data_IF_190459024522
#
_entry.id   IF_190459024522
#
_cell.length_a   1.000
_cell.length_b   1.000
_cell.length_c   1.000
_cell.angle_alpha   90.00
_cell.angle_beta   90.00
_cell.angle_gamma   90.00
#
_symmetry.space_group_name_H-M   'P 1'
#
loop_
_entity.id
_entity.type
_entity.pdbx_description
1 polymer ?
#
# COMPACT_ATOMS: atom_id res chain seq x y z
N UNK A 1 32.29 73.01 -19.06
CA UNK A 1 31.96 72.01 -17.78
C UNK A 1 30.78 71.45 -17.46
N UNK A 2 30.20 70.16 -17.92
CA UNK A 2 28.95 69.26 -17.72
C UNK A 2 29.29 68.65 -16.51
N UNK A 3 28.76 68.01 -15.69
CA UNK A 3 29.17 67.28 -14.35
C UNK A 3 28.40 65.85 -14.96
N UNK A 4 29.37 64.81 -15.04
CA UNK A 4 28.64 63.55 -15.22
C UNK A 4 27.11 62.65 -14.32
N UNK A 5 26.21 62.00 -14.85
CA UNK A 5 25.29 61.91 -14.55
C UNK A 5 25.63 60.71 -12.69
N UNK A 6 25.11 60.85 -12.01
CA UNK A 6 24.96 60.01 -10.57
C UNK A 6 25.08 58.45 -10.61
N UNK A 7 25.57 57.83 -10.96
CA UNK A 7 25.54 56.38 -10.52
C UNK A 7 24.73 56.36 -9.23
N UNK A 8 23.78 55.87 -9.21
CA UNK A 8 22.61 55.23 -8.25
C UNK A 8 22.66 54.04 -8.22
N UNK A 9 23.68 53.40 -7.37
CA UNK A 9 23.24 51.50 -7.40
C UNK A 9 22.27 51.43 -6.95
N UNK A 10 21.88 50.31 -8.14
CA UNK A 10 21.14 49.40 -8.02
C UNK A 10 21.18 48.30 -6.67
N UNK A 11 20.26 47.93 -6.20
CA UNK A 11 20.19 47.57 -4.46
C UNK A 11 20.77 46.08 -4.96
N UNK A 12 21.20 45.19 -4.07
CA UNK A 12 21.59 44.41 -4.03
C UNK A 12 20.69 43.41 -4.44
N UNK A 13 20.93 42.41 -5.37
CA UNK A 13 20.19 41.35 -5.93
C UNK A 13 19.62 40.23 -5.10
N UNK A 14 18.70 39.76 -5.69
CA UNK A 14 18.19 38.65 -4.79
C UNK A 14 18.89 37.70 -4.10
N UNK A 15 18.98 37.44 -3.02
CA UNK A 15 19.78 37.02 -1.92
C UNK A 15 19.06 35.40 -1.80
N UNK A 16 19.87 34.50 -3.09
CA UNK A 16 19.38 33.20 -3.03
C UNK A 16 18.96 32.11 -2.21
N UNK A 17 20.18 32.36 -0.78
CA UNK A 17 20.13 32.17 -0.25
C UNK A 17 19.19 31.87 1.20
N UNK A 18 19.23 33.25 1.17
CA UNK A 18 17.58 33.41 2.05
C UNK A 18 16.25 33.00 1.67
N UNK A 19 16.07 32.86 0.18
CA UNK A 19 14.83 32.36 -0.57
C UNK A 19 14.91 30.84 -0.41
N UNK A 20 16.10 30.09 -0.19
CA UNK A 20 16.64 28.80 -0.15
C UNK A 20 15.98 28.69 1.20
N UNK A 21 16.60 29.10 2.22
CA UNK A 21 16.55 28.77 3.36
C UNK A 21 14.75 29.28 4.09
N UNK A 22 14.16 30.09 3.30
CA UNK A 22 12.55 29.91 3.15
C UNK A 22 12.00 28.56 2.81
N UNK A 23 12.22 28.38 1.46
CA UNK A 23 12.01 27.00 1.28
C UNK A 23 11.83 25.71 2.31
N UNK A 24 13.46 25.68 2.24
CA UNK A 24 13.63 24.62 3.39
C UNK A 24 12.55 24.77 4.66
N UNK A 25 12.46 25.58 5.60
CA UNK A 25 11.40 26.13 6.70
C UNK A 25 10.32 25.59 6.27
N UNK A 26 9.66 26.00 5.29
CA UNK A 26 8.87 26.19 4.85
C UNK A 26 7.77 24.32 4.79
N UNK A 27 8.58 24.18 3.83
CA UNK A 27 8.69 22.17 3.98
C UNK A 27 9.18 21.41 5.28
N UNK A 28 9.88 22.15 5.86
CA UNK A 28 10.13 21.25 6.27
C UNK A 28 8.92 21.24 8.00
N UNK A 29 8.31 22.45 8.00
CA UNK A 29 6.70 22.82 8.81
C UNK A 29 5.69 21.79 8.54
N UNK A 30 5.25 22.07 6.65
CA UNK A 30 4.80 21.36 6.16
C UNK A 30 5.16 19.80 6.54
N UNK A 31 5.89 18.91 6.26
CA UNK A 31 6.63 17.69 6.70
C UNK A 31 6.03 17.47 8.06
N UNK A 32 6.60 18.46 9.20
CA UNK A 32 5.68 18.15 10.92
C UNK A 32 4.55 18.45 10.70
N UNK A 33 3.70 19.08 10.19
CA UNK A 33 2.46 18.78 10.50
C UNK A 33 1.64 17.96 10.09
N UNK A 34 1.84 17.31 9.06
CA UNK A 34 1.06 16.27 8.25
C UNK A 34 1.57 14.95 8.54
N UNK A 35 2.96 14.97 9.08
CA UNK A 35 3.45 13.62 9.33
C UNK A 35 2.90 12.55 10.36
N UNK A 36 2.23 11.89 9.86
CA UNK A 36 1.49 10.42 10.93
C UNK A 36 2.02 10.11 11.62
N UNK A 37 3.44 10.45 11.93
CA UNK A 37 4.22 9.66 13.11
C UNK A 37 4.10 10.24 14.18
N UNK A 38 4.32 11.99 13.99
CA UNK A 38 4.89 13.23 14.30
C UNK A 38 3.74 13.55 15.26
N UNK A 39 2.45 13.80 14.94
CA UNK A 39 1.40 14.06 15.48
C UNK A 39 0.54 13.14 15.92
N UNK A 40 0.55 13.09 17.32
CA UNK A 40 -0.21 12.61 18.37
C UNK A 40 -1.71 12.76 17.79
N UNK A 41 -2.21 11.42 17.78
CA UNK A 41 -4.02 11.53 17.54
C UNK A 41 -4.97 12.41 18.47
N UNK A 42 -4.16 12.99 19.56
CA UNK A 42 -4.83 13.72 20.52
C UNK A 42 -4.52 15.50 20.59
N UNK A 43 -3.03 15.65 19.72
CA UNK A 43 -2.39 17.15 19.46
C UNK A 43 -2.81 17.52 18.03
N UNK A 44 -3.72 16.13 16.64
CA UNK A 44 -3.37 17.02 15.62
C UNK A 44 -4.64 18.26 15.98
N UNK A 45 -4.11 19.85 15.05
CA UNK A 45 -4.69 21.17 15.62
C UNK A 45 -5.98 21.47 15.50
N UNK A 46 -7.21 20.30 15.31
CA UNK A 46 -8.28 20.40 14.10
C UNK A 46 -9.24 19.52 15.19
N UNK A 47 -9.44 19.20 16.27
CA UNK A 47 -10.79 18.93 16.97
C UNK A 47 -11.41 20.13 17.35
N UNK A 48 -11.04 21.45 16.67
CA UNK A 48 -12.24 22.32 16.72
C UNK A 48 -12.59 22.22 15.36
N UNK A 49 -14.44 21.64 15.46
CA UNK A 49 -14.95 21.20 14.84
C UNK A 49 -14.96 22.56 13.57
N UNK A 50 -14.65 22.21 12.76
CA UNK A 50 -15.28 23.16 11.67
C UNK A 50 -16.86 22.92 11.35
N UNK A 51 -17.69 23.38 11.55
CA UNK A 51 -18.92 23.34 11.30
C UNK A 51 -19.07 23.27 9.69
N UNK A 52 -19.23 21.91 9.27
CA UNK A 52 -19.33 21.87 8.41
C UNK A 52 -20.97 21.85 7.75
N UNK A 53 -21.26 22.64 7.04
CA UNK A 53 -22.86 22.61 6.69
C UNK A 53 -23.38 21.40 6.40
N UNK A 54 -24.22 21.47 7.31
CA UNK A 54 -25.21 19.97 7.52
C UNK A 54 -25.84 19.27 6.06
N UNK A 55 -25.54 19.45 5.21
CA UNK A 55 -25.87 19.46 3.75
C UNK A 55 -25.21 18.62 2.48
N UNK A 56 -24.24 18.19 2.72
CA UNK A 56 -22.96 17.29 2.14
C UNK A 56 -23.02 16.08 2.46
N UNK A 57 -23.25 15.43 1.36
CA UNK A 57 -23.87 14.18 1.36
C UNK A 57 -22.20 12.83 1.49
N UNK A 58 -22.39 11.94 2.11
CA UNK A 58 -20.83 10.70 2.00
C UNK A 58 -20.60 10.83 0.35
N UNK A 59 -21.26 10.97 -0.70
CA UNK A 59 -20.77 10.97 -2.00
C UNK A 59 -20.08 11.48 -2.73
N UNK A 60 -20.66 13.23 -2.54
CA UNK A 60 -20.26 14.41 -2.45
C UNK A 60 -18.92 14.35 -1.59
N UNK A 61 -18.33 14.00 -0.85
CA UNK A 61 -17.73 14.02 0.04
C UNK A 61 -16.52 13.06 -0.69
N UNK A 62 -16.63 11.85 -0.97
CA UNK A 62 -15.88 11.38 -1.61
C UNK A 62 -15.45 11.53 -2.79
N UNK A 63 -16.67 12.12 -3.54
CA UNK A 63 -16.18 11.94 -4.91
C UNK A 63 -15.75 13.05 -5.03
N UNK A 64 -15.38 14.53 -4.24
CA UNK A 64 -14.52 15.60 -4.04
C UNK A 64 -13.16 14.85 -3.74
N UNK A 65 -12.91 13.92 -2.91
CA UNK A 65 -11.52 13.63 -2.97
C UNK A 65 -10.63 13.03 -3.46
N UNK A 66 -11.88 12.18 -4.70
CA UNK A 66 -11.39 11.24 -5.59
C UNK A 66 -11.12 12.07 -6.76
N UNK A 67 -11.98 13.20 -7.23
CA UNK A 67 -11.87 13.52 -8.48
C UNK A 67 -11.35 15.04 -8.46
N UNK A 68 -11.02 15.91 -7.35
CA UNK A 68 -10.70 17.33 -7.26
C UNK A 68 -9.66 17.17 -6.50
N UNK A 69 -9.64 16.27 -5.30
CA UNK A 69 -8.73 17.04 -3.99
C UNK A 69 -7.91 16.23 -4.33
N UNK A 70 -7.45 14.78 -4.86
CA UNK A 70 -6.24 13.91 -5.06
C UNK A 70 -5.63 13.87 -6.26
N UNK A 71 -6.45 14.79 -7.30
CA UNK A 71 -5.62 14.72 -8.18
C UNK A 71 -4.79 16.31 -7.95
N UNK A 72 -5.64 17.10 -7.81
CA UNK A 72 -4.97 18.77 -7.44
C UNK A 72 -4.06 18.51 -6.59
N UNK A 73 -3.60 17.99 -5.41
CA UNK A 73 -2.67 17.65 -4.83
C UNK A 73 -1.23 16.65 -5.42
N UNK A 74 -1.59 15.64 -6.37
CA UNK A 74 -0.86 15.54 -7.42
C UNK A 74 -0.01 16.12 -8.90
N UNK A 75 -1.11 17.19 -8.83
CA UNK A 75 -0.44 18.43 -9.51
C UNK A 75 0.00 19.78 -9.26
N UNK A 76 0.12 19.83 -8.02
CA UNK A 76 0.82 21.09 -6.99
C UNK A 76 2.12 19.91 -7.10
N UNK A 77 2.41 18.76 -6.73
CA UNK A 77 3.33 18.37 -5.80
C UNK A 77 4.28 17.95 -7.55
N UNK A 78 3.52 17.47 -8.80
CA UNK A 78 4.34 17.78 -9.97
C UNK A 78 4.74 19.12 -10.32
N UNK A 79 4.24 20.47 -10.59
CA UNK A 79 4.21 21.38 -10.37
C UNK A 79 5.68 22.05 -9.12
N UNK A 80 5.82 21.38 -8.05
CA UNK A 80 6.71 21.76 -7.10
C UNK A 80 8.17 21.45 -7.61
N UNK A 81 8.30 19.43 -8.26
CA UNK A 81 9.11 19.17 -8.83
C UNK A 81 10.00 19.86 -10.43
N UNK A 82 8.49 20.21 -10.96
CA UNK A 82 9.01 20.74 -12.27
C UNK A 82 9.94 22.01 -12.02
N UNK A 83 9.87 23.06 -11.15
CA UNK A 83 9.98 24.24 -10.54
C UNK A 83 11.64 23.77 -9.97
N UNK A 84 11.43 22.78 -9.14
CA UNK A 84 13.27 22.07 -8.86
C UNK A 84 13.69 21.95 -9.89
N UNK A 85 13.51 21.11 -10.81
CA UNK A 85 14.11 20.51 -11.95
C UNK A 85 14.95 22.24 -12.56
N UNK A 86 13.66 22.99 -12.98
CA UNK A 86 14.24 24.30 -13.60
C UNK A 86 15.31 25.45 -12.95
N UNK A 87 15.43 24.92 -11.25
CA UNK A 87 16.17 25.93 -10.88
C UNK A 87 17.93 25.40 -11.26
N UNK A 88 17.62 24.13 -12.10
CA UNK A 88 19.15 23.30 -11.78
C UNK A 88 20.07 23.06 -13.33
N UNK A 89 18.42 23.13 -13.99
CA UNK A 89 18.86 23.04 -15.58
C UNK A 89 19.76 24.17 -15.96
N UNK A 90 21.36 24.41 -16.15
CA UNK A 90 22.22 24.99 -17.00
C UNK A 90 22.01 25.14 -18.23
N UNK A 91 21.24 25.94 -18.99
CA UNK A 91 20.76 26.29 -20.45
C UNK A 91 22.15 27.08 -20.94
N UNK A 92 23.14 26.50 -22.35
CA UNK A 92 24.24 26.57 -22.34
C UNK A 92 24.48 27.84 -22.97
N UNK A 93 23.07 28.60 -22.84
CA UNK A 93 23.18 30.26 -23.53
C UNK A 93 22.73 31.51 -22.68
N UNK A 94 22.66 30.71 -21.21
CA UNK A 94 21.69 32.11 -20.76
C UNK A 94 23.37 32.36 -19.88
N UNK A 95 23.15 33.73 -19.61
CA UNK A 95 23.62 34.94 -18.99
C UNK A 95 23.61 34.39 -17.08
N UNK A 96 24.95 34.32 -16.47
CA UNK A 96 24.77 34.05 -15.10
C UNK A 96 23.64 34.94 -14.19
N UNK A 97 23.59 36.02 -14.59
CA UNK A 97 22.58 37.06 -14.46
C UNK A 97 20.86 36.43 -14.09
N UNK A 98 20.87 36.40 -15.70
CA UNK A 98 19.41 35.31 -16.11
C UNK A 98 19.35 34.18 -15.45
N UNK A 99 20.09 33.69 -15.55
CA UNK A 99 20.02 32.51 -14.33
C UNK A 99 20.07 32.38 -13.30
N UNK A 100 20.52 33.39 -12.55
CA UNK A 100 20.46 33.92 -10.94
C UNK A 100 18.89 34.03 -10.71
N UNK A 101 18.08 35.15 -11.79
CA UNK A 101 16.88 35.69 -11.39
C UNK A 101 15.68 34.91 -11.76
N UNK A 102 15.92 33.71 -12.64
CA UNK A 102 15.62 32.40 -12.96
C UNK A 102 15.06 31.52 -11.94
N UNK A 103 16.33 31.02 -10.80
CA UNK A 103 16.00 30.50 -10.16
C UNK A 103 15.59 31.11 -8.90
N UNK A 104 16.27 32.72 -8.47
CA UNK A 104 15.25 33.23 -7.80
C UNK A 104 13.69 33.10 -8.06
N UNK A 105 13.35 33.33 -9.40
CA UNK A 105 11.63 33.04 -9.73
C UNK A 105 11.05 31.71 -9.19
N UNK A 106 11.65 30.61 -9.80
CA UNK A 106 11.39 29.51 -9.33
C UNK A 106 11.91 29.54 -8.03
N UNK A 107 12.10 29.61 -6.95
CA UNK A 107 12.13 29.47 -5.33
C UNK A 107 10.96 30.67 -4.85
N UNK A 108 11.06 31.50 -5.10
CA UNK A 108 9.37 32.20 -4.69
C UNK A 108 8.55 31.89 -5.01
N UNK A 109 8.35 31.16 -6.89
CA UNK A 109 6.94 30.15 -6.83
C UNK A 109 7.31 28.52 -6.11
N UNK A 110 8.31 28.11 -5.50
CA UNK A 110 7.50 27.22 -4.46
C UNK A 110 7.31 27.83 -3.17
N UNK A 111 7.38 28.69 -2.57
CA UNK A 111 7.24 29.49 -1.63
C UNK A 111 5.41 29.65 -1.23
N UNK A 112 5.21 30.40 -2.74
CA UNK A 112 3.90 30.97 -2.82
C UNK A 112 3.05 28.98 -3.32
N UNK A 113 3.52 27.98 -3.49
CA UNK A 113 2.93 26.69 -3.32
C UNK A 113 2.81 25.94 -1.88
N UNK A 114 3.61 26.24 -0.97
CA UNK A 114 3.82 25.88 0.31
C UNK A 114 2.28 26.19 0.92
N UNK A 115 1.61 27.31 1.36
CA UNK A 115 0.35 27.17 1.39
C UNK A 115 -0.96 26.75 0.46
N UNK A 116 -0.57 27.09 -0.48
CA UNK A 116 -1.44 25.75 -1.44
C UNK A 116 -1.46 24.43 -1.27
N UNK A 117 -0.41 23.66 -0.76
CA UNK A 117 -0.35 22.46 0.02
C UNK A 117 -0.76 22.45 1.03
N UNK A 118 -0.23 23.00 1.84
CA UNK A 118 -0.96 23.14 2.81
C UNK A 118 -2.55 22.80 3.25
N UNK A 119 -2.91 23.60 1.94
CA UNK A 119 -4.45 24.08 2.30
C UNK A 119 -5.08 22.47 1.69
N UNK A 120 -4.37 22.10 0.63
CA UNK A 120 -5.04 20.86 0.12
C UNK A 120 -5.30 19.83 1.28
N UNK A 121 -4.23 19.45 1.63
CA UNK A 121 -3.90 18.41 2.50
C UNK A 121 -4.91 18.28 3.62
N UNK A 122 -5.25 19.69 4.62
CA UNK A 122 -5.47 20.16 5.04
C UNK A 122 -7.33 19.95 4.95
N UNK A 123 -7.89 20.34 3.77
CA UNK A 123 -9.01 19.78 3.16
C UNK A 123 -9.12 18.40 3.19
N UNK A 124 -8.26 17.79 2.39
CA UNK A 124 -8.31 16.49 2.26
C UNK A 124 -8.42 15.81 3.87
N UNK A 125 -7.70 15.76 5.10
CA UNK A 125 -7.59 15.38 6.26
C UNK A 125 -9.03 16.06 6.61
N UNK A 126 -9.78 17.04 6.36
CA UNK A 126 -11.25 17.36 6.88
C UNK A 126 -12.30 16.32 6.16
N UNK A 127 -11.89 15.95 4.90
CA UNK A 127 -12.76 15.41 4.09
C UNK A 127 -13.07 13.69 4.93
N UNK A 128 -11.90 13.63 5.15
CA UNK A 128 -11.70 12.37 5.87
C UNK A 128 -12.33 12.18 6.89
N UNK A 129 -12.11 13.01 7.86
CA UNK A 129 -12.90 13.03 9.26
C UNK A 129 -14.60 12.70 8.95
N UNK A 130 -14.94 13.44 7.86
CA UNK A 130 -16.47 13.28 7.59
C UNK A 130 -16.74 12.04 7.26
N UNK A 131 -15.85 11.34 6.30
CA UNK A 131 -16.22 9.97 5.77
C UNK A 131 -15.94 8.94 6.82
N UNK A 132 -15.08 9.05 7.52
CA UNK A 132 -14.93 8.07 8.29
C UNK A 132 -14.55 8.73 9.84
N UNK A 133 -15.33 9.28 10.63
CA UNK A 133 -16.10 9.32 11.88
C UNK A 133 -15.17 8.92 12.57
N UNK A 134 -14.18 8.89 13.80
CA UNK A 134 -13.64 8.22 14.84
C UNK A 134 -14.72 7.06 15.35
N UNK A 135 -15.06 6.49 15.84
CA UNK A 135 -15.94 5.71 16.54
C UNK A 135 -16.16 6.19 18.17
N UNK A 136 -17.05 6.83 18.23
CA UNK A 136 -17.41 7.21 19.30
C UNK A 136 -17.92 6.01 20.80
N UNK A 137 -17.96 5.02 20.26
CA UNK A 137 -17.93 4.02 21.05
C UNK A 137 -17.71 2.58 19.90
N UNK A 138 -17.02 1.20 20.79
CA UNK A 138 -16.73 0.29 19.79
C UNK A 138 -18.09 -0.92 19.51
N UNK A 139 -19.13 -0.48 18.52
CA UNK A 139 -19.71 -1.36 18.23
C UNK A 139 -19.07 -1.38 16.83
N UNK A 140 -19.06 -2.29 16.86
CA UNK A 140 -18.57 -2.65 15.10
C UNK A 140 -19.96 -2.80 14.83
N UNK A 141 -20.05 -1.42 13.62
CA UNK A 141 -21.36 -1.49 13.14
C UNK A 141 -21.17 -2.35 11.92
N UNK A 142 -21.95 -3.36 12.45
CA UNK A 142 -21.63 -4.61 11.03
C UNK A 142 -23.09 -4.44 10.30
N UNK A 143 -23.91 -3.56 10.36
CA UNK A 143 -25.13 -3.28 9.68
C UNK A 143 -24.60 -2.20 8.29
N UNK A 144 -23.57 -2.51 7.75
CA UNK A 144 -23.42 -2.11 6.85
C UNK A 144 -23.41 -2.08 5.11
N UNK A 145 -24.11 -3.32 5.13
CA UNK A 145 -24.24 -4.27 3.99
C UNK A 145 -24.48 -3.21 2.72
N UNK A 146 -25.53 -2.61 3.11
CA UNK A 146 -26.14 -1.46 1.65
C UNK A 146 -25.52 -0.50 1.58
N UNK A 147 -24.28 -0.40 2.57
CA UNK A 147 -23.60 0.93 2.08
C UNK A 147 -22.22 0.75 0.64
N UNK A 148 -22.13 -0.68 -0.16
CA UNK A 148 -21.19 -0.74 -1.07
C UNK A 148 -19.94 0.40 -0.70
N UNK A 149 -19.55 1.46 -1.57
CA UNK A 149 -18.54 1.63 -1.34
C UNK A 149 -18.15 2.43 -0.19
N UNK A 150 -19.38 2.91 0.78
CA UNK A 150 -19.21 3.60 1.89
C UNK A 150 -19.35 2.42 2.91
N UNK A 151 -19.24 0.96 2.52
CA UNK A 151 -18.90 0.18 4.18
C UNK A 151 -17.59 0.45 4.95
N UNK A 152 -18.03 0.40 5.96
CA UNK A 152 -16.74 1.02 6.97
C UNK A 152 -15.62 0.91 6.51
N UNK A 153 -15.22 -0.70 6.61
CA UNK A 153 -13.85 -0.93 6.03
C UNK A 153 -13.18 -0.69 4.90
N UNK A 154 -13.90 -0.52 3.83
CA UNK A 154 -13.46 0.03 2.61
C UNK A 154 -13.06 1.80 3.33
N UNK A 155 -13.60 2.22 3.83
CA UNK A 155 -13.64 4.40 3.74
C UNK A 155 -12.08 3.97 4.52
N UNK A 156 -11.64 2.81 6.05
CA UNK A 156 -11.15 2.82 6.28
C UNK A 156 -9.50 2.47 6.07
N UNK A 157 -10.07 1.66 4.54
CA UNK A 157 -8.88 0.78 3.92
C UNK A 157 -8.33 2.25 2.82
N UNK A 158 -9.51 2.92 2.22
CA UNK A 158 -8.96 4.40 1.77
C UNK A 158 -8.67 5.21 2.65
N UNK A 159 -8.83 5.39 3.69
CA UNK A 159 -8.11 6.32 4.91
C UNK A 159 -6.81 5.83 4.59
N UNK A 160 -6.45 4.48 5.20
CA UNK A 160 -4.86 3.67 5.46
C UNK A 160 -4.33 3.98 4.08
N UNK A 161 -4.70 3.87 2.39
CA UNK A 161 -3.71 3.93 1.71
C UNK A 161 -3.24 5.21 1.43
N UNK A 162 -4.03 6.07 1.25
CA UNK A 162 -3.94 7.66 2.05
C UNK A 162 -2.91 8.47 3.15
N UNK A 163 -3.06 7.04 4.17
CA UNK A 163 -2.18 7.63 5.05
C UNK A 163 -0.69 7.50 4.95
N UNK A 164 -0.69 6.08 4.11
CA UNK A 164 0.53 5.59 3.53
C UNK A 164 1.41 6.53 2.48
N UNK A 165 0.68 7.25 1.64
CA UNK A 165 0.76 8.27 0.44
C UNK A 165 1.27 9.54 1.52
N UNK A 166 0.69 9.83 2.14
CA UNK A 166 0.73 10.83 2.80
C UNK A 166 2.28 10.94 3.80
N UNK A 167 2.86 9.66 4.24
CA UNK A 167 4.31 9.28 4.59
C UNK A 167 4.96 9.90 3.22
N UNK A 168 4.88 8.95 2.14
CA UNK A 168 5.57 9.23 1.09
C UNK A 168 5.81 10.72 0.78
N UNK A 169 4.32 11.55 0.57
CA UNK A 169 4.59 13.18 0.44
C UNK A 169 5.56 13.96 1.33
N UNK A 170 5.34 13.07 2.97
CA UNK A 170 6.84 14.19 3.78
C UNK A 170 7.79 13.80 3.45
N UNK A 171 7.94 12.39 2.77
CA UNK A 171 9.77 12.33 2.74
C UNK A 171 9.87 12.99 1.51
N UNK A 172 9.14 13.61 0.53
CA UNK A 172 9.05 14.16 -0.28
C UNK A 172 9.42 15.50 -0.03
N UNK A 173 8.59 16.17 0.79
CA UNK A 173 8.74 17.81 1.30
C UNK A 173 10.44 17.55 1.82
N UNK A 174 10.70 16.41 2.67
CA UNK A 174 12.33 16.17 3.31
C UNK A 174 13.18 16.31 1.97
N UNK A 175 12.80 15.59 1.34
CA UNK A 175 14.06 15.42 0.12
C UNK A 175 14.27 16.88 -1.22
N UNK A 176 12.79 17.70 -0.97
CA UNK A 176 12.73 19.30 -1.24
C UNK A 176 14.23 19.83 -0.13
N UNK A 177 13.79 20.05 0.67
CA UNK A 177 14.68 20.30 1.58
C UNK A 177 15.92 19.73 1.73
N UNK A 178 16.52 18.41 1.71
CA UNK A 178 17.99 18.25 1.39
C UNK A 178 18.52 18.97 0.23
N UNK A 179 17.62 18.65 -1.14
CA UNK A 179 18.06 19.03 -2.38
C UNK A 179 18.22 20.70 -2.00
N UNK A 180 17.20 21.75 -1.93
CA UNK A 180 17.21 23.39 -1.67
C UNK A 180 18.61 23.38 -1.25
N UNK A 181 19.28 22.70 0.26
CA UNK A 181 20.29 22.29 1.07
C UNK A 181 21.59 22.97 0.63
N UNK A 182 21.56 21.33 -0.48
CA UNK A 182 22.72 20.71 -1.19
C UNK A 182 22.83 21.74 -2.67
N UNK A 183 21.81 22.58 -3.11
CA UNK A 183 22.16 23.72 -3.99
C UNK A 183 22.89 24.68 -3.40
N UNK A 184 22.21 25.76 -2.49
CA UNK A 184 23.00 26.42 -1.87
C UNK A 184 24.41 26.35 -1.25
N UNK A 185 24.67 25.23 -0.74
CA UNK A 185 25.90 24.90 -0.60
C UNK A 185 26.61 24.64 -1.50
N UNK A 186 26.45 24.19 -2.86
CA UNK A 186 27.16 24.21 -4.15
C UNK A 186 26.85 25.73 -4.84
N UNK A 187 26.46 27.04 -4.05
CA UNK A 187 26.23 28.37 -4.77
C UNK A 187 25.32 28.38 -5.56
N UNK A 188 24.23 27.11 -6.12
CA UNK A 188 23.55 27.25 -6.80
C UNK A 188 23.83 27.00 -8.31
N UNK A 189 24.94 25.96 -8.23
CA UNK A 189 25.30 25.14 -9.83
C UNK A 189 24.91 24.15 -9.44
N UNK A 190 24.51 23.65 -10.79
CA UNK A 190 24.22 22.24 -11.63
C UNK A 190 24.22 21.27 -9.92
N UNK A 191 23.64 20.26 -9.52
CA UNK A 191 24.07 19.54 -8.87
C UNK A 191 22.96 18.17 -9.34
N UNK A 192 23.28 17.01 -10.08
CA UNK A 192 22.74 15.82 -10.48
C UNK A 192 22.61 14.75 -9.46
N UNK A 193 21.60 14.35 -8.88
CA UNK A 193 20.78 13.91 -8.16
C UNK A 193 19.79 12.60 -8.39
N UNK A 194 20.18 11.34 -8.99
CA UNK A 194 19.18 10.32 -9.77
C UNK A 194 17.91 10.01 -8.15
N UNK A 195 19.01 9.90 -7.38
CA UNK A 195 17.41 9.85 -6.20
C UNK A 195 16.63 10.66 -6.08
N UNK A 196 16.40 12.01 -6.49
CA UNK A 196 15.57 13.14 -6.52
C UNK A 196 14.35 12.41 -7.50
N UNK A 197 14.96 11.78 -8.45
CA UNK A 197 13.52 11.17 -9.86
C UNK A 197 12.89 10.03 -9.81
N UNK A 198 13.71 9.36 -8.78
CA UNK A 198 13.28 8.04 -8.23
C UNK A 198 11.89 8.34 -7.18
N UNK A 199 12.09 9.47 -6.40
CA UNK A 199 11.43 10.00 -5.31
C UNK A 199 9.88 10.81 -6.17
N UNK A 200 10.21 11.30 -6.97
CA UNK A 200 8.92 11.88 -7.63
C UNK A 200 8.36 10.86 -8.41
N UNK A 201 8.93 9.73 -8.75
CA UNK A 201 7.99 8.87 -9.69
C UNK A 201 7.14 8.29 -8.60
N UNK A 202 7.67 7.65 -7.29
CA UNK A 202 7.35 7.20 -6.63
C UNK A 202 5.88 8.09 -5.80
N UNK A 203 5.89 8.99 -5.56
CA UNK A 203 4.68 10.17 -4.73
C UNK A 203 3.66 10.19 -5.93
N UNK A 204 4.14 10.56 -6.72
CA UNK A 204 3.13 10.22 -7.57
C UNK A 204 1.79 9.29 -8.20
N UNK A 205 3.19 8.01 -8.22
CA UNK A 205 2.40 6.70 -8.58
C UNK A 205 1.77 6.44 -7.29
N UNK A 206 1.87 6.42 -5.89
CA UNK A 206 1.25 6.34 -4.51
C UNK A 206 -0.52 7.12 -4.83
N UNK A 207 -0.35 8.64 -5.19
CA UNK A 207 -1.17 9.36 -4.95
C UNK A 207 -2.55 8.56 -6.15
N UNK A 208 -2.19 8.33 -7.50
CA UNK A 208 -2.45 7.62 -8.41
C UNK A 208 -3.31 6.37 -8.03
N UNK A 209 -2.42 5.75 -7.32
CA UNK A 209 -2.96 4.31 -6.82
C UNK A 209 -3.84 4.70 -5.61
N UNK A 210 -3.46 5.50 -4.91
CA UNK A 210 -4.68 5.78 -3.99
C UNK A 210 -6.18 5.97 -4.48
N UNK A 211 -6.14 7.21 -5.73
CA UNK A 211 -7.62 7.22 -6.21
C UNK A 211 -7.71 6.45 -7.03
N UNK A 212 -6.96 5.34 -7.85
CA UNK A 212 -7.37 3.30 -7.91
C UNK A 212 -8.14 2.80 -6.88
N UNK A 213 -7.49 2.79 -6.10
CA UNK A 213 -7.41 2.19 -4.74
C UNK A 213 -9.16 2.34 -4.71
N UNK A 214 -9.34 3.58 -4.29
CA UNK A 214 -10.39 4.36 -3.65
C UNK A 214 -12.01 4.18 -4.52
N UNK A 215 -11.84 3.61 -6.20
CA UNK A 215 -12.97 3.81 -6.97
C UNK A 215 -12.94 1.90 -7.03
N UNK A 216 -12.12 1.11 -7.11
CA UNK A 216 -12.48 -0.50 -6.67
C UNK A 216 -13.74 -0.78 -6.27
N UNK A 217 -14.61 -1.87 -7.03
CA UNK A 217 -15.39 -2.14 -6.62
C UNK A 217 -14.81 -3.67 -5.57
N UNK A 218 -15.77 -3.85 -4.73
CA UNK A 218 -15.33 -5.35 -3.39
C UNK A 218 -14.88 -6.75 -4.84
N UNK A 219 -15.58 -6.78 -5.64
CA UNK A 219 -15.74 -7.39 -6.54
C UNK A 219 -14.06 -7.43 -7.15
N UNK A 220 -13.81 -5.73 -7.11
CA UNK A 220 -12.31 -5.53 -8.21
C UNK A 220 -11.22 -6.63 -7.12
N UNK A 221 -11.52 -6.29 -5.42
CA UNK A 221 -11.03 -6.26 -4.65
C UNK A 221 -10.92 -7.84 -4.20
N UNK A 222 -11.77 -8.64 -4.19
CA UNK A 222 -11.90 -9.67 -4.38
C UNK A 222 -10.88 -11.13 -5.41
N UNK A 223 -11.35 -10.43 -6.43
CA UNK A 223 -10.54 -10.88 -7.72
C UNK A 223 -8.76 -10.42 -7.80
N UNK A 224 -7.96 -9.56 -7.27
CA UNK A 224 -7.11 -9.45 -7.23
C UNK A 224 -6.48 -10.28 -5.89
N UNK A 225 -7.37 -10.05 -4.87
CA UNK A 225 -6.88 -11.03 -3.45
C UNK A 225 -6.72 -12.83 -3.83
N UNK A 226 -7.93 -13.00 -5.25
CA UNK A 226 -7.64 -14.15 -5.58
C UNK A 226 -6.02 -14.11 -6.64
N UNK A 227 -6.32 -13.54 -7.36
CA UNK A 227 -4.85 -13.59 -8.21
C UNK A 227 -3.67 -13.65 -7.18
N UNK A 228 -3.46 -12.84 -6.38
CA UNK A 228 -2.26 -12.50 -5.18
C UNK A 228 -2.01 -13.87 -4.84
N UNK A 229 -3.09 -14.37 -4.06
CA UNK A 229 -2.96 -15.76 -3.22
C UNK A 229 -2.49 -16.76 -4.69
N UNK A 230 -3.06 -16.93 -5.80
CA UNK A 230 -2.41 -18.15 -6.79
C UNK A 230 -1.05 -17.52 -7.17
N UNK A 231 -0.46 -16.41 -7.28
CA UNK A 231 0.92 -16.07 -7.88
C UNK A 231 1.77 -16.86 -6.33
N UNK A 232 1.67 -15.98 -5.68
CA UNK A 232 2.18 -16.52 -4.15
C UNK A 232 2.31 -18.16 -3.13
N UNK A 233 1.14 -18.90 -3.55
CA UNK A 233 1.24 -19.86 -3.90
C UNK A 233 2.02 -20.91 -4.98
N UNK A 234 2.30 -20.20 -6.47
CA UNK A 234 3.24 -20.81 -7.28
C UNK A 234 4.99 -20.76 -6.86
N UNK A 235 5.04 -19.33 -6.28
CA UNK A 235 6.06 -19.14 -5.99
C UNK A 235 6.26 -20.23 -4.49
N UNK A 236 5.95 -20.10 -3.73
CA UNK A 236 5.65 -21.30 -2.64
C UNK A 236 6.18 -22.68 -2.91
N UNK A 237 5.26 -23.27 -3.91
CA UNK A 237 5.44 -24.46 -4.56
C UNK A 237 6.83 -24.76 -5.45
N UNK A 238 7.02 -24.03 -6.18
CA UNK A 238 8.29 -23.61 -6.67
C UNK A 238 9.75 -24.03 -5.67
N UNK A 239 9.60 -22.92 -4.57
CA UNK A 239 10.52 -23.09 -3.56
C UNK A 239 10.72 -24.13 -2.64
N UNK A 240 9.41 -24.93 -2.18
CA UNK A 240 8.55 -25.89 -1.71
C UNK A 240 9.73 -27.66 -2.72
N UNK A 241 9.39 -27.27 -3.49
CA UNK A 241 10.29 -28.55 -5.06
C UNK A 241 11.65 -28.58 -5.13
N UNK A 242 12.56 -27.15 -4.80
CA UNK A 242 13.74 -26.74 -4.82
C UNK A 242 14.21 -27.43 -3.68
N UNK A 243 13.33 -27.15 -2.06
CA UNK A 243 13.80 -27.52 -1.04
C UNK A 243 14.07 -29.43 -0.79
N UNK A 244 12.73 -29.66 -1.40
CA UNK A 244 12.85 -31.46 -1.51
C UNK A 244 13.86 -32.14 -2.18
N UNK A 245 14.16 -31.51 -3.83
CA UNK A 245 14.99 -31.70 -5.35
C UNK A 245 16.17 -31.36 -5.09
N UNK A 246 17.04 -32.58 -4.57
CA UNK A 246 18.41 -31.44 -4.60
C UNK A 246 19.14 -31.13 -6.24
N UNK A 247 18.75 -31.71 -7.46
CA UNK A 247 18.73 -31.51 -8.68
C UNK A 247 17.84 -30.65 -9.38
N UNK A 248 17.26 -29.95 -8.88
CA UNK A 248 15.69 -29.54 -9.31
C UNK A 248 16.38 -27.93 -9.84
N UNK A 249 16.30 -27.69 -11.28
CA UNK A 249 16.83 -26.32 -11.49
C UNK A 249 15.55 -25.00 -10.63
N UNK A 250 16.42 -24.08 -10.19
CA UNK A 250 16.19 -22.98 -9.27
C UNK A 250 16.12 -21.97 -9.79
N UNK A 251 14.47 -21.25 -10.16
CA UNK A 251 14.12 -20.11 -10.99
C UNK A 251 13.76 -18.69 -10.03
N UNK A 252 13.92 -18.86 -8.74
CA UNK A 252 14.17 -17.66 -7.28
C UNK A 252 15.43 -17.33 -6.94
N UNK A 253 15.61 -16.00 -7.08
CA UNK A 253 17.16 -15.38 -6.33
C UNK A 253 16.77 -14.98 -4.91
N UNK A 254 15.48 -14.91 -4.06
CA UNK A 254 15.26 -14.63 -2.91
C UNK A 254 15.13 -15.63 -1.77
N UNK A 255 16.05 -16.69 -2.15
CA UNK A 255 16.21 -17.84 -0.87
C UNK A 255 17.02 -18.53 -1.18
N UNK A 256 18.21 -18.77 -0.13
CA UNK A 256 19.42 -19.86 0.19
C UNK A 256 18.72 -21.24 -0.30
N UNK A 257 18.54 -21.84 -1.41
CA UNK A 257 18.10 -23.03 -1.76
C UNK A 257 19.18 -24.42 -1.72
N UNK A 258 19.56 -24.57 -0.86
CA UNK A 258 20.28 -26.03 -0.39
C UNK A 258 19.13 -26.89 -0.26
N UNK A 259 19.28 -27.74 -0.87
CA UNK A 259 18.28 -28.98 -0.64
C UNK A 259 18.04 -29.49 1.26
N UNK A 260 16.96 -29.76 1.81
CA UNK A 260 16.60 -30.87 3.05
C UNK A 260 17.22 -31.86 2.72
N UNK A 261 18.08 -32.15 3.98
CA UNK A 261 19.23 -33.43 3.99
C UNK A 261 18.12 -34.18 5.05
N UNK A 262 17.62 -33.57 6.29
CA UNK A 262 16.90 -34.30 7.43
C UNK A 262 15.65 -35.07 6.34
N UNK A 263 15.54 -36.30 6.99
CA UNK A 263 13.82 -37.21 6.36
C UNK A 263 12.66 -36.67 6.91
N UNK A 264 12.81 -36.21 8.20
CA UNK A 264 11.45 -35.48 8.91
C UNK A 264 10.87 -34.14 8.24
N UNK A 265 12.11 -33.51 7.42
CA UNK A 265 11.60 -31.63 7.49
C UNK A 265 11.51 -32.09 5.90
N UNK A 266 11.84 -32.94 5.28
CA UNK A 266 11.74 -33.50 3.85
C UNK A 266 10.14 -34.18 3.79
N UNK A 267 9.71 -34.70 4.59
CA UNK A 267 8.33 -35.46 4.84
C UNK A 267 7.43 -34.19 5.05
N UNK A 268 8.28 -33.20 5.98
CA UNK A 268 7.01 -31.78 6.33
C UNK A 268 6.93 -31.00 4.64
N UNK A 269 7.81 -31.05 4.59
CA UNK A 269 7.96 -30.28 3.15
C UNK A 269 7.31 -30.95 2.19
N UNK A 270 7.11 -32.12 1.83
CA UNK A 270 6.18 -32.92 1.19
C UNK A 270 4.95 -32.68 1.11
N UNK A 271 4.22 -32.72 2.63
CA UNK A 271 3.06 -32.38 3.33
C UNK A 271 2.65 -30.52 2.96
N UNK A 272 3.63 -29.60 3.08
CA UNK A 272 3.28 -28.41 2.27
C UNK A 272 2.97 -28.84 0.82
N UNK A 273 3.44 -29.07 -0.03
CA UNK A 273 2.92 -29.45 -1.33
C UNK A 273 1.75 -29.42 -1.67
N UNK A 274 0.83 -30.29 -1.26
CA UNK A 274 -0.52 -30.55 -1.49
C UNK A 274 -1.24 -29.50 -0.72
N UNK A 275 -0.91 -29.35 0.39
CA UNK A 275 -1.57 -28.16 1.50
C UNK A 275 -1.69 -26.89 0.49
N UNK A 276 -0.67 -26.05 -0.15
CA UNK A 276 -0.04 -24.94 -0.84
C UNK A 276 -0.59 -25.00 -2.04
N UNK A 277 -0.93 -26.38 -3.20
CA UNK A 277 -1.90 -26.44 -3.90
C UNK A 277 -3.43 -26.00 -3.76
N UNK A 278 -3.74 -26.87 -2.57
CA UNK A 278 -4.83 -26.32 -1.85
C UNK A 278 -5.39 -25.06 -1.72
N UNK A 279 -4.49 -24.37 -1.23
CA UNK A 279 -4.78 -22.71 -1.24
C UNK A 279 -4.39 -22.07 -2.28
N UNK A 280 -3.62 -22.68 -3.68
CA UNK A 280 -3.91 -22.46 -5.10
C UNK A 280 -5.13 -22.67 -5.25
N UNK A 281 -5.78 -23.34 -5.26
CA UNK A 281 -7.15 -24.23 -5.38
C UNK A 281 -8.08 -23.18 -5.27
N UNK A 282 -8.03 -22.85 -3.87
CA UNK A 282 -9.50 -21.94 -3.33
C UNK A 282 -9.12 -20.38 -4.54
N UNK A 283 -7.77 -19.82 -4.47
CA UNK A 283 -7.52 -18.52 -4.58
C UNK A 283 -8.20 -18.52 -6.34
N UNK A 284 -7.88 -19.44 -7.23
CA UNK A 284 -7.78 -19.91 -8.04
C UNK A 284 -9.27 -19.44 -8.26
N UNK A 285 -9.99 -20.23 -7.75
CA UNK A 285 -11.49 -20.16 -7.70
C UNK A 285 -12.56 -18.64 -7.17
N UNK A 286 -12.13 -17.89 -6.42
CA UNK A 286 -12.30 -16.40 -6.43
C UNK A 286 -11.76 -15.60 -7.44
N UNK A 287 -10.28 -15.86 -8.10
CA UNK A 287 -9.95 -15.49 -9.47
C UNK A 287 -10.56 -14.87 -10.21
N UNK A 288 -10.34 -13.96 -11.13
CA UNK A 288 -10.83 -13.82 -12.71
C UNK A 288 -10.88 -15.33 -13.23
N UNK A 289 -10.32 -16.11 -13.24
CA UNK A 289 -10.42 -17.31 -13.55
C UNK A 289 -11.27 -18.52 -13.25
N UNK A 290 -12.01 -18.38 -12.27
CA UNK A 290 -12.99 -18.90 -11.26
C UNK A 290 -14.29 -18.40 -11.35
N UNK A 291 -14.85 -17.83 -10.37
CA UNK A 291 -16.16 -17.37 -10.23
C UNK A 291 -16.19 -15.67 -11.37
N UNK A 292 -15.47 -14.94 -11.44
CA UNK A 292 -15.40 -13.73 -11.86
C UNK A 292 -15.94 -14.33 -13.64
N UNK A 293 -15.30 -15.44 -13.96
CA UNK A 293 -15.67 -15.23 -15.98
C UNK A 293 -17.16 -15.19 -15.86
N UNK A 294 -18.10 -14.98 -15.19
CA UNK A 294 -19.40 -14.63 -15.01
C UNK A 294 -19.77 -13.50 -14.27
N UNK A 295 -20.23 -12.91 -15.13
CA UNK A 295 -20.63 -11.46 -14.33
C UNK A 295 -21.24 -11.20 -13.42
N UNK A 296 -20.88 -10.94 -12.33
CA UNK A 296 -20.89 -10.99 -11.01
C UNK A 296 -21.19 -9.40 -10.57
N UNK A 297 -21.98 -8.99 -9.97
CA UNK A 297 -22.30 -7.75 -9.13
C UNK A 297 -20.72 -6.95 -9.27
N UNK A 298 -21.13 -5.97 -9.07
CA UNK A 298 -19.49 -4.67 -8.38
C UNK A 298 -19.76 -5.11 -6.73
N UNK A 299 -20.82 -5.46 -6.23
CA UNK A 299 -20.97 -4.90 -4.69
C UNK A 299 -21.55 -5.78 -4.34
N UNK A 300 -21.45 -6.33 -2.89
CA UNK A 300 -21.90 -8.13 -2.36
C UNK A 300 -22.89 -7.55 -1.12
N UNK A 301 -23.67 -8.65 -0.83
CA UNK A 301 -24.47 -8.13 0.97
C UNK A 301 -23.37 -8.59 1.68
N UNK A 302 -22.16 -8.82 2.05
CA UNK A 302 -21.43 -9.56 2.72
C UNK A 302 -21.12 -7.75 3.57
N UNK A 303 -21.68 -7.41 5.06
CA UNK A 303 -20.84 -6.49 6.00
C UNK A 303 -19.18 -6.17 5.64
N UNK A 304 -18.60 -5.30 6.35
CA UNK A 304 -17.19 -4.29 5.94
C UNK A 304 -16.06 -5.64 6.76
N UNK A 305 -16.55 -6.37 7.75
CA UNK A 305 -16.07 -7.13 8.39
C UNK A 305 -15.40 -8.55 7.75
N UNK A 306 -17.03 -8.92 7.40
CA UNK A 306 -17.00 -10.14 6.20
C UNK A 306 -16.49 -10.01 5.11
N UNK A 307 -16.34 -8.83 4.16
CA UNK A 307 -15.68 -8.46 3.65
C UNK A 307 -14.48 -8.47 3.45
N UNK A 308 -13.58 -7.67 4.62
CA UNK A 308 -12.24 -7.68 4.98
C UNK A 308 -11.90 -9.01 5.15
N UNK A 309 -12.18 -9.81 5.72
CA UNK A 309 -11.98 -10.99 5.74
C UNK A 309 -11.97 -11.92 4.74
N UNK A 310 -12.67 -12.11 3.94
CA UNK A 310 -12.96 -11.88 2.32
C UNK A 310 -11.22 -11.29 1.62
N UNK A 311 -11.11 -10.50 2.05
CA UNK A 311 -10.74 -9.68 0.84
C UNK A 311 -9.02 -9.75 1.17
N UNK A 312 -8.40 -9.65 2.43
CA UNK A 312 -7.25 -10.12 3.35
C UNK A 312 -6.88 -11.87 3.39
N UNK A 313 -7.77 -12.67 3.13
CA UNK A 313 -7.69 -14.14 2.56
C UNK A 313 -6.36 -14.13 2.22
N UNK A 314 -5.82 -13.70 1.34
CA UNK A 314 -4.42 -14.17 0.55
C UNK A 314 -3.44 -14.16 1.55
N UNK A 315 -3.41 -13.14 2.69
CA UNK A 315 -2.11 -12.91 3.29
C UNK A 315 -1.67 -14.59 4.13
N UNK A 316 -2.94 -15.54 4.22
CA UNK A 316 -2.68 -16.48 4.78
C UNK A 316 -1.51 -17.66 4.23
N UNK A 317 -1.42 -17.17 3.32
CA UNK A 317 -0.23 -17.69 2.32
C UNK A 317 1.28 -18.02 2.78
N UNK A 318 1.17 -16.02 3.49
CA UNK A 318 2.76 -15.91 4.31
C UNK A 318 3.00 -16.99 5.52
N UNK A 319 1.39 -17.51 6.33
CA UNK A 319 1.77 -18.70 6.83
C UNK A 319 2.76 -19.91 6.32
N UNK A 320 2.26 -19.84 5.13
CA UNK A 320 3.23 -21.31 4.37
C UNK A 320 4.80 -20.98 4.15
N UNK A 321 5.00 -19.86 3.71
CA UNK A 321 6.40 -18.97 4.10
C UNK A 321 7.23 -18.98 5.39
N UNK A 322 6.27 -18.66 6.08
CA UNK A 322 7.05 -18.87 7.46
C UNK A 322 7.32 -20.70 7.39
N UNK A 323 6.43 -21.23 7.88
CA UNK A 323 6.60 -22.86 7.65
C UNK A 323 7.67 -23.11 6.52
N UNK A 324 7.90 -22.75 5.73
CA UNK A 324 8.95 -22.98 4.62
C UNK A 324 10.22 -22.26 5.12
N UNK A 325 10.05 -21.24 5.56
CA UNK A 325 11.05 -20.18 5.98
C UNK A 325 11.97 -21.28 7.81
N UNK A 326 10.89 -21.73 8.36
CA UNK A 326 11.53 -22.63 9.99
C UNK A 326 11.93 -24.20 9.07
N UNK A 327 11.57 -24.65 8.45
CA UNK A 327 12.31 -25.99 7.54
C UNK A 327 13.86 -25.46 7.10
N UNK A 328 13.72 -24.13 6.54
CA UNK A 328 15.04 -24.07 6.32
C UNK A 328 15.96 -23.85 7.49
N UNK A 329 15.91 -22.99 8.17
CA UNK A 329 16.50 -22.67 9.95
C UNK A 329 16.85 -23.57 10.27
N UNK A 330 16.26 -24.66 10.34
CA UNK A 330 16.85 -26.13 11.37
C UNK A 330 17.15 -26.80 10.25
N UNK A 331 17.82 -27.33 9.18
CA UNK A 331 17.97 -27.73 8.41
C UNK A 331 19.05 -28.60 8.66
N UNK A 332 20.23 -27.75 9.92
CA UNK A 332 21.08 -28.52 10.36
C UNK A 332 21.08 -29.07 11.82
N UNK A 333 19.86 -28.65 12.93
CA UNK A 333 19.82 -28.71 14.20
C UNK A 333 18.53 -30.02 14.49
N UNK A 334 19.33 -31.05 14.51
CA UNK A 334 18.56 -31.84 15.50
C UNK A 334 19.24 -31.91 16.91
N UNK A 335 18.44 -32.69 17.85
CA UNK A 335 17.32 -33.23 17.75
C UNK A 335 16.15 -31.74 17.54
N UNK A 336 15.16 -31.93 17.67
CA UNK A 336 14.09 -30.99 17.30
C UNK A 336 13.52 -30.45 17.96
N UNK A 337 13.39 -29.56 19.06
CA UNK A 337 12.80 -28.82 20.40
C UNK A 337 11.24 -28.93 20.09
N UNK A 338 10.90 -29.07 21.80
CA UNK A 338 9.36 -28.61 21.46
C UNK A 338 8.88 -27.18 20.91
N UNK A 339 9.82 -26.41 21.08
CA UNK A 339 9.27 -25.04 20.40
C UNK A 339 9.19 -25.36 19.09
N UNK A 340 10.41 -25.90 18.61
CA UNK A 340 9.87 -26.18 17.06
C UNK A 340 8.85 -26.60 16.37
N UNK A 341 8.36 -27.82 17.23
CA UNK A 341 7.23 -28.70 17.01
C UNK A 341 5.90 -27.70 16.98
N UNK A 342 6.07 -26.89 17.91
CA UNK A 342 5.06 -25.85 18.44
C UNK A 342 4.71 -24.70 17.13
N UNK A 343 5.70 -24.18 16.63
CA UNK A 343 6.00 -23.62 15.15
C UNK A 343 5.23 -23.86 14.13
N UNK A 344 5.46 -25.66 13.88
CA UNK A 344 4.47 -25.92 12.89
C UNK A 344 3.20 -26.49 13.15
N UNK A 345 3.09 -26.73 14.05
CA UNK A 345 1.50 -26.90 14.57
C UNK A 345 0.88 -25.39 14.52
N UNK A 346 1.22 -24.94 15.11
CA UNK A 346 0.74 -23.37 15.46
C UNK A 346 0.73 -22.65 13.67
N UNK A 347 1.72 -22.81 13.07
CA UNK A 347 1.46 -22.22 11.63
C UNK A 347 0.16 -23.11 10.60
N UNK A 348 0.60 -24.16 10.89
CA UNK A 348 -0.93 -25.18 10.51
C UNK A 348 -2.16 -24.81 11.00
N UNK A 349 -2.53 -24.64 12.39
CA UNK A 349 -3.65 -24.64 12.74
C UNK A 349 -3.92 -22.47 12.11
N UNK A 350 -3.05 -21.77 12.03
CA UNK A 350 -3.33 -20.42 11.79
C UNK A 350 -3.70 -20.61 10.40
N UNK A 351 -2.90 -21.60 9.73
CA UNK A 351 -3.80 -21.42 7.62
C UNK A 351 -5.13 -22.28 8.09
N UNK A 352 -5.29 -23.35 8.54
CA UNK A 352 -6.31 -23.52 8.47
C UNK A 352 -7.62 -22.61 9.49
N UNK A 353 -7.26 -21.72 9.92
CA UNK A 353 -8.60 -21.25 10.70
C UNK A 353 -8.49 -19.60 9.76
N UNK A 354 -7.53 -19.35 8.69
CA UNK A 354 -7.74 -18.35 8.30
C UNK A 354 -8.51 -18.88 7.02
N UNK A 355 -8.72 -19.94 6.75
CA UNK A 355 -9.83 -19.64 5.42
C UNK A 355 -10.95 -20.30 5.64
N UNK A 356 -11.36 -20.62 7.53
CA UNK A 356 -12.92 -20.76 7.55
C UNK A 356 -13.75 -20.25 7.17
N UNK A 357 -14.02 -19.07 7.67
CA UNK A 357 -14.41 -18.20 7.21
C UNK A 357 -14.52 -17.25 6.06
N UNK A 358 -13.60 -17.36 5.57
CA UNK A 358 -13.73 -16.89 3.65
C UNK A 358 -14.35 -17.47 2.72
N UNK A 359 -13.56 -18.98 3.13
CA UNK A 359 -15.38 -20.35 2.19
C UNK A 359 -16.21 -20.38 2.49
N UNK A 360 -16.81 -19.89 3.79
CA UNK A 360 -17.98 -19.61 4.11
C UNK A 360 -19.05 -18.27 3.38
N UNK A 361 -18.08 -16.88 3.04
CA UNK A 361 -18.70 -16.13 2.43
C UNK A 361 -18.28 -15.98 1.27
N UNK A 362 -17.82 -16.90 0.98
CA UNK A 362 -17.64 -17.09 -0.92
C UNK A 362 -18.80 -18.20 -1.00
N UNK A 363 -19.36 -18.88 0.01
CA UNK A 363 -20.49 -20.05 -0.71
C UNK A 363 -21.58 -19.17 0.08
N UNK A 364 -21.72 -18.27 0.92
CA UNK A 364 -22.90 -17.93 1.42
C UNK A 364 -23.01 -16.37 0.20
N UNK A 365 -22.34 -15.96 -0.15
CA UNK A 365 -22.58 -14.42 -0.86
C UNK A 365 -22.19 -14.31 -2.24
N UNK A 366 -20.87 -15.29 -2.25
CA UNK A 366 -20.75 -15.01 -4.07
C UNK A 366 -21.49 -16.55 -5.03
N UNK A 367 -21.92 -17.48 -4.26
CA UNK A 367 -22.20 -18.71 -5.42
C UNK A 367 -23.48 -18.13 -5.35
N UNK A 368 -24.58 -17.83 -4.98
CA UNK A 368 -25.43 -17.30 -5.04
C UNK A 368 -25.81 -16.40 -6.27
N UNK A 369 -24.75 -15.96 -6.10
CA UNK A 369 -24.52 -14.59 -7.37
C UNK A 369 -24.67 -14.93 -8.75
N UNK A 370 -23.79 -16.45 -9.12
CA UNK A 370 -23.76 -16.99 -10.20
C UNK A 370 -25.39 -17.33 -11.05
N UNK A 371 -25.63 -17.66 -12.11
CA UNK A 371 -26.32 -17.28 -13.06
C UNK A 371 -26.98 -18.52 -13.10
N UNK A 372 -26.72 -19.54 -13.20
CA UNK A 372 -27.12 -20.93 -12.71
C UNK A 372 -27.51 -21.89 -12.20
N UNK A 373 -28.52 -22.14 -11.88
CA UNK A 373 -28.24 -23.23 -10.29
C UNK A 373 -27.34 -24.80 -10.74
N UNK A 374 -27.09 -24.87 -11.94
CA UNK A 374 -26.23 -26.02 -11.97
C UNK A 374 -24.89 -25.51 -11.40
N UNK A 375 -24.34 -24.22 -11.90
CA UNK A 375 -22.95 -23.51 -11.60
C UNK A 375 -23.03 -23.42 -9.86
N UNK A 376 -23.86 -22.85 -9.00
CA UNK A 376 -24.03 -22.94 -7.94
C UNK A 376 -24.02 -24.23 -7.47
N UNK A 377 -24.84 -25.40 -7.55
CA UNK A 377 -24.58 -26.53 -7.04
C UNK A 377 -23.50 -27.05 -7.37
N UNK A 378 -22.68 -26.84 -8.38
CA UNK A 378 -21.32 -27.42 -8.78
C UNK A 378 -20.09 -26.54 -7.93
N UNK A 379 -20.11 -25.37 -7.80
CA UNK A 379 -19.26 -24.40 -6.82
C UNK A 379 -19.89 -24.59 -4.96
N UNK A 380 -20.59 -25.32 -4.63
CA UNK A 380 -21.05 -25.28 -3.16
C UNK A 380 -20.41 -27.07 -2.90
N UNK A 381 -20.96 -28.16 -4.08
CA UNK A 381 -20.45 -29.27 -3.83
C UNK A 381 -18.47 -29.45 -3.63
N UNK A 382 -18.30 -28.61 -5.01
CA UNK A 382 -16.73 -28.21 -4.65
C UNK A 382 -15.89 -27.59 -3.81
N UNK A 383 -16.51 -26.48 -3.04
CA UNK A 383 -16.03 -26.13 -1.89
C UNK A 383 -16.29 -27.29 -0.53
N UNK A 384 -17.47 -28.16 -0.27
CA UNK A 384 -17.28 -28.95 0.53
C UNK A 384 -16.40 -30.23 0.09
N UNK A 385 -16.16 -30.26 -0.75
CA UNK A 385 -14.78 -31.49 -1.49
C UNK A 385 -13.81 -30.79 -0.84
N UNK A 386 -13.31 -29.65 -1.29
CA UNK A 386 -12.08 -28.79 -1.17
C UNK A 386 -12.05 -28.87 0.80
N UNK A 387 -13.01 -28.53 1.39
CA UNK A 387 -12.70 -28.33 2.62
C UNK A 387 -12.43 -29.71 3.61
N UNK A 388 -13.15 -30.60 3.15
CA UNK A 388 -12.78 -31.75 3.36
C UNK A 388 -11.11 -32.49 2.93
N UNK A 389 -10.40 -32.09 2.02
CA UNK A 389 -9.23 -32.35 1.42
C UNK A 389 -8.29 -31.25 2.06
N UNK A 390 -8.66 -29.88 2.06
CA UNK A 390 -7.60 -28.92 3.18
C UNK A 390 -7.96 -29.62 4.45
N UNK A 391 -8.72 -30.02 5.56
CA UNK A 391 -8.53 -30.42 6.51
C UNK A 391 -7.86 -31.81 7.22
N UNK A 392 -7.88 -32.44 5.85
CA UNK A 392 -7.15 -33.57 5.67
C UNK A 392 -5.40 -33.90 5.52
N UNK A 393 -5.30 -32.18 4.97
CA UNK A 393 -3.91 -32.33 4.12
C UNK A 393 -3.23 -31.34 5.79
N UNK A 394 -4.34 -30.73 6.29
CA UNK A 394 -3.70 -30.04 7.74
C UNK A 394 -3.66 -31.35 8.89
N UNK A 395 -4.13 -31.83 8.93
CA UNK A 395 -4.27 -33.48 10.09
C UNK A 395 -3.01 -33.95 9.78
N UNK A 396 -2.78 -34.58 8.62
CA UNK A 396 -1.69 -35.27 7.94
C UNK A 396 -0.09 -34.06 8.47
N UNK A 397 -0.60 -33.28 8.04
CA UNK A 397 0.96 -31.94 8.53
C UNK A 397 1.41 -32.09 10.23
N UNK A 398 -0.16 -31.51 10.82
CA UNK A 398 0.10 -31.50 12.13
C UNK A 398 0.89 -32.92 12.89
N UNK A 399 0.11 -33.83 12.04
CA UNK A 399 0.42 -34.82 12.82
C UNK A 399 2.04 -35.64 12.79
N UNK A 400 2.24 -35.31 11.30
CA UNK A 400 3.83 -35.62 11.18
C UNK A 400 4.85 -34.51 11.90
N UNK A 401 4.32 -33.69 12.14
CA UNK A 401 5.18 -32.11 12.67
C UNK A 401 5.67 -33.30 14.65
N UNK A 402 4.34 -33.64 14.84
CA UNK A 402 4.38 -34.18 16.40
C UNK A 402 5.11 -35.23 16.31
N UNK A 403 5.60 -35.93 15.32
CA UNK A 403 6.54 -37.54 15.22
C UNK A 403 8.28 -36.54 15.21
N UNK A 404 8.17 -35.50 15.29
CA UNK A 404 9.66 -34.86 15.45
C UNK A 404 10.82 -35.10 16.38
#
# INVERSE_FOLDING_TARGET
MENPPSNTPKGPGPNLNHLGELVILGFENLSYKHDPQMTPTRERPWRRIVVIEQDTSRESVCDRLQSKLLPLLKDHLRTVFELLEAICTEEEEESAISMKEKQASNLRRLLEMQPELDHVLTLIDTEFHVLCPEPASASVQTDDQQLKQFKTYRLFDFKKHFLCTLDSICRFFLAVCNYTARMAYHSWGATYDDSWFERKQDVLSQIEHTIKESKRSEMDVIEECGASGVRESEDLLDSLKGLVNPNGSVTNPFVDFNPLTHQPLIQLANLLIPLTKLLKMFFERISKRGMSYQRLPLYTEMNGDQFKCLSESNLIVGNVHTLIGNLTLYRETPPYTTAFIRRFTQGANQIASGLEAPSLYVVRYLVPLLDSLADQNHYQAWFDAWKIQFKAAIHNFIQAANQL
#
